data_IF_979574990967
#
_entry.id   IF_979574990967
#
_cell.length_a   1.000
_cell.length_b   1.000
_cell.length_c   1.000
_cell.angle_alpha   90.00
_cell.angle_beta   90.00
_cell.angle_gamma   90.00
#
_symmetry.space_group_name_H-M   'P 1'
#
loop_
_entity.id
_entity.type
_entity.pdbx_description
1 polymer ?
#
# COMPACT_ATOMS: atom_id res chain seq x y z
N UNK A 1 23.49 32.59 63.58
CA UNK A 1 22.93 33.23 62.69
C UNK A 1 23.93 32.98 60.89
N UNK A 2 23.34 32.09 60.31
CA UNK A 2 23.90 32.60 58.82
C UNK A 2 23.72 31.10 58.42
N UNK A 3 22.48 31.10 57.44
CA UNK A 3 21.77 29.97 56.31
C UNK A 3 22.53 30.69 55.14
N UNK A 4 23.31 29.64 54.27
CA UNK A 4 23.57 29.48 52.85
C UNK A 4 22.87 28.23 52.35
N UNK A 5 21.50 28.97 51.97
CA UNK A 5 21.04 28.07 50.71
C UNK A 5 22.39 27.91 49.65
N UNK A 6 22.70 27.16 48.82
CA UNK A 6 23.50 26.96 47.14
C UNK A 6 22.34 25.22 46.72
N UNK A 7 22.34 25.54 45.52
CA UNK A 7 21.25 25.02 44.68
C UNK A 7 21.37 23.71 44.14
N UNK A 8 20.29 23.32 43.67
CA UNK A 8 20.29 21.90 42.78
C UNK A 8 20.17 22.24 41.87
N UNK A 9 21.50 21.64 40.97
CA UNK A 9 21.32 21.35 39.37
C UNK A 9 21.06 19.85 39.45
N UNK A 10 19.65 20.51 39.04
CA UNK A 10 18.91 19.05 38.38
C UNK A 10 19.01 18.77 36.48
N UNK A 11 20.30 18.40 35.79
CA UNK A 11 20.66 17.75 34.62
C UNK A 11 19.49 17.24 34.23
N UNK A 12 18.60 18.09 33.59
CA UNK A 12 17.89 17.49 32.66
C UNK A 12 18.29 16.85 31.28
N UNK A 13 18.35 15.34 31.70
CA UNK A 13 18.64 14.90 30.13
C UNK A 13 17.28 14.65 29.19
N UNK A 14 18.01 15.83 28.53
CA UNK A 14 16.16 15.87 27.18
C UNK A 14 17.08 14.51 26.70
N UNK A 15 16.47 12.85 26.73
CA UNK A 15 16.28 12.40 25.49
C UNK A 15 15.05 12.64 24.80
N UNK A 16 15.54 13.37 23.53
CA UNK A 16 15.11 13.51 22.20
C UNK A 16 14.66 11.96 22.00
N UNK A 17 13.80 11.59 22.00
CA UNK A 17 13.24 10.39 20.89
C UNK A 17 13.15 11.38 19.55
N UNK A 18 14.20 10.37 18.65
CA UNK A 18 14.17 10.22 17.26
C UNK A 18 13.00 9.76 16.77
N UNK A 19 11.66 10.41 16.84
CA UNK A 19 11.07 9.97 15.94
C UNK A 19 11.57 9.87 14.45
N UNK A 20 11.63 8.34 14.43
CA UNK A 20 11.60 8.19 13.36
C UNK A 20 10.37 8.44 12.33
N UNK A 21 10.44 8.85 11.00
CA UNK A 21 9.38 9.47 10.08
C UNK A 21 8.55 8.00 9.91
N UNK A 22 7.71 7.36 10.50
CA UNK A 22 6.86 6.10 10.27
C UNK A 22 6.31 6.54 9.68
N UNK A 23 6.14 6.40 8.10
CA UNK A 23 5.12 6.30 7.45
C UNK A 23 3.70 5.52 7.31
N UNK A 24 2.70 6.43 7.47
CA UNK A 24 1.40 5.61 7.56
C UNK A 24 1.42 3.98 6.49
N UNK A 25 0.63 3.29 6.87
CA UNK A 25 0.78 1.97 5.81
C UNK A 25 0.00 2.56 4.46
N UNK A 26 0.39 1.33 3.69
CA UNK A 26 0.17 1.72 2.07
C UNK A 26 -1.34 2.09 1.88
N UNK A 27 -2.42 1.60 2.80
CA UNK A 27 -3.36 1.97 2.44
C UNK A 27 -4.33 3.09 2.77
N UNK A 28 -3.34 4.07 3.43
CA UNK A 28 -3.60 5.39 3.53
C UNK A 28 -2.78 6.29 2.01
N UNK A 29 -2.62 5.83 0.89
CA UNK A 29 -2.16 5.86 -0.40
C UNK A 29 -3.68 7.00 -0.77
N UNK A 30 -3.82 8.01 -0.88
CA UNK A 30 -4.51 9.09 -1.63
C UNK A 30 -4.49 8.57 -2.91
N UNK A 31 -5.65 8.61 -3.75
CA UNK A 31 -6.09 8.32 -5.01
C UNK A 31 -5.61 9.36 -5.80
N UNK A 32 -5.03 10.06 -6.56
CA UNK A 32 -4.60 11.02 -7.35
C UNK A 32 -3.73 11.87 -7.04
N UNK A 33 -2.77 11.54 -6.21
CA UNK A 33 -1.44 12.58 -5.81
C UNK A 33 -0.30 11.90 -6.31
N UNK A 34 -0.25 10.77 -7.21
CA UNK A 34 0.84 10.58 -8.06
C UNK A 34 1.36 11.06 -9.72
N UNK A 35 2.76 11.73 -9.07
CA UNK A 35 3.71 12.46 -10.00
C UNK A 35 4.20 10.97 -11.01
N UNK A 36 4.23 11.04 -12.20
CA UNK A 36 5.37 10.45 -13.02
C UNK A 36 7.19 10.97 -12.52
N UNK A 37 7.57 10.20 -12.74
CA UNK A 37 9.09 10.22 -11.85
C UNK A 37 9.48 9.71 -10.61
N UNK A 38 10.90 9.79 -10.66
CA UNK A 38 11.14 8.97 -9.22
C UNK A 38 11.70 10.49 -8.57
N UNK A 39 11.58 10.11 -7.12
CA UNK A 39 12.76 11.12 -6.15
C UNK A 39 14.27 10.25 -6.10
N UNK A 40 13.88 9.19 -6.30
CA UNK A 40 15.55 8.54 -6.04
C UNK A 40 16.27 8.60 -6.87
N UNK A 41 17.42 8.73 -6.56
CA UNK A 41 19.01 9.34 -7.35
C UNK A 41 19.39 7.82 -7.97
N UNK A 42 20.40 8.43 -9.07
CA UNK A 42 20.72 6.63 -10.12
C UNK A 42 21.04 5.97 -9.05
N UNK A 43 21.81 6.31 -8.10
CA UNK A 43 22.60 5.26 -7.33
C UNK A 43 21.34 4.30 -6.71
N UNK A 44 20.45 4.64 -6.26
CA UNK A 44 19.12 4.50 -5.56
C UNK A 44 17.91 3.58 -6.41
N UNK A 45 17.93 3.88 -7.79
CA UNK A 45 17.26 3.43 -8.81
C UNK A 45 18.12 2.41 -9.24
N UNK A 46 18.88 1.82 -9.16
CA UNK A 46 20.05 0.97 -9.66
C UNK A 46 19.77 0.08 -8.83
N UNK A 47 20.19 0.05 -6.96
CA UNK A 47 20.10 -0.72 -6.38
C UNK A 47 18.89 -1.29 -5.86
N UNK A 48 17.67 -0.73 -6.23
CA UNK A 48 16.46 -0.96 -5.98
C UNK A 48 16.14 -1.55 -7.43
N UNK A 49 16.45 -1.84 -8.28
CA UNK A 49 16.07 -2.58 -9.67
C UNK A 49 17.08 -3.92 -9.30
N UNK A 50 17.94 -4.13 -8.85
CA UNK A 50 18.35 -4.75 -8.75
C UNK A 50 17.94 -5.62 -7.49
N UNK A 51 17.17 -5.17 -6.73
CA UNK A 51 16.43 -5.52 -5.75
C UNK A 51 15.30 -6.24 -6.24
N UNK A 52 14.81 -5.28 -6.80
CA UNK A 52 12.99 -6.03 -8.24
C UNK A 52 13.48 -7.13 -8.88
N UNK A 53 15.08 -7.22 -9.59
CA UNK A 53 15.55 -8.01 -10.56
C UNK A 53 15.81 -9.58 -9.58
N UNK A 54 15.79 -9.34 -8.33
CA UNK A 54 15.68 -11.09 -6.99
C UNK A 54 15.09 -11.49 -6.83
N UNK A 55 13.64 -10.07 -7.04
CA UNK A 55 12.63 -10.60 -6.09
C UNK A 55 11.53 -11.25 -7.16
N UNK A 56 11.58 -10.97 -8.96
CA UNK A 56 11.45 -10.96 -9.82
C UNK A 56 11.81 -12.33 -10.54
N UNK A 57 13.23 -12.79 -10.51
CA UNK A 57 13.77 -13.40 -11.15
C UNK A 57 14.81 -12.54 -12.26
N UNK A 58 16.15 -12.40 -12.31
CA UNK A 58 16.87 -11.78 -13.60
C UNK A 58 16.50 -12.06 -14.90
N UNK A 59 15.50 -12.99 -14.74
CA UNK A 59 15.77 -13.65 -16.53
C UNK A 59 14.56 -13.56 -16.62
N UNK A 60 13.15 -12.52 -15.76
CA UNK A 60 12.04 -11.81 -16.03
C UNK A 60 12.29 -10.54 -16.46
N UNK A 61 13.60 -9.91 -16.53
CA UNK A 61 14.21 -8.58 -16.88
C UNK A 61 15.24 -8.67 -18.15
N UNK A 62 14.21 -8.58 -19.36
CA UNK A 62 15.03 -8.36 -20.71
C UNK A 62 15.33 -6.95 -21.12
N UNK A 63 15.87 -6.94 -22.86
CA UNK A 63 15.90 -5.54 -23.26
C UNK A 63 14.65 -4.51 -23.30
N UNK A 64 13.13 -5.43 -23.00
CA UNK A 64 12.05 -5.06 -23.56
C UNK A 64 11.04 -4.36 -22.13
N UNK A 65 11.88 -5.27 -21.00
CA UNK A 65 11.51 -4.58 -19.74
C UNK A 65 11.12 -3.00 -19.53
N UNK A 66 10.37 -2.57 -19.02
CA UNK A 66 9.96 -1.10 -18.86
C UNK A 66 9.58 -0.84 -17.24
N UNK A 67 10.41 0.04 -16.57
CA UNK A 67 9.75 0.29 -15.33
C UNK A 67 9.00 1.71 -15.50
N UNK A 68 7.83 1.59 -15.33
CA UNK A 68 7.23 2.85 -14.72
C UNK A 68 7.00 3.38 -13.66
N UNK A 69 7.73 4.47 -13.04
CA UNK A 69 7.96 5.04 -11.41
C UNK A 69 7.10 6.08 -11.62
N UNK A 70 6.05 6.58 -10.37
CA UNK A 70 5.59 7.31 -9.97
C UNK A 70 5.44 7.50 -8.67
N UNK A 71 5.72 8.94 -8.23
CA UNK A 71 5.78 9.24 -6.61
C UNK A 71 4.48 9.18 -6.21
N UNK A 72 4.09 8.61 -5.14
CA UNK A 72 2.66 8.31 -4.77
C UNK A 72 2.77 9.02 -3.59
N UNK A 73 3.66 9.53 -2.23
CA UNK A 73 3.36 10.02 -1.42
C UNK A 73 5.07 11.18 -0.81
N UNK A 74 4.99 12.09 -0.88
CA UNK A 74 6.18 13.25 -1.21
C UNK A 74 6.86 12.67 0.46
N UNK A 75 8.28 13.64 0.36
CA UNK A 75 9.01 13.31 1.29
C UNK A 75 8.11 13.89 2.86
N UNK A 76 8.44 13.12 4.02
CA UNK A 76 7.76 13.79 5.05
C UNK A 76 8.92 13.63 6.30
N UNK A 77 8.89 14.26 7.00
CA UNK A 77 10.21 14.28 8.31
C UNK A 77 10.79 15.33 7.72
N UNK A 78 11.92 15.13 8.94
CA UNK A 78 13.22 16.69 8.64
C UNK A 78 14.55 15.92 7.55
N UNK A 79 14.94 17.03 6.74
CA UNK A 79 15.79 17.07 5.58
C UNK A 79 17.07 15.67 6.53
N UNK A 80 17.46 14.76 5.98
CA UNK A 80 18.56 13.93 6.19
C UNK A 80 17.74 12.27 7.38
N UNK A 81 16.01 12.97 7.36
CA UNK A 81 15.59 11.88 7.77
C UNK A 81 14.30 11.45 7.14
N UNK A 82 14.29 12.24 6.48
CA UNK A 82 13.23 11.90 5.74
C UNK A 82 12.46 10.49 4.66
N UNK A 83 11.03 10.43 4.76
CA UNK A 83 10.97 9.36 4.10
C UNK A 83 9.76 9.53 2.64
N UNK A 84 9.53 8.99 1.69
CA UNK A 84 8.75 8.82 0.92
C UNK A 84 8.22 7.67 -0.05
N UNK A 85 7.35 7.46 -0.78
CA UNK A 85 6.48 6.51 -1.11
C UNK A 85 6.62 6.39 -2.68
N UNK A 86 7.25 5.27 -3.44
CA UNK A 86 6.66 5.34 -5.09
C UNK A 86 5.97 4.13 -5.62
N UNK A 87 5.24 4.16 -6.73
CA UNK A 87 4.96 2.93 -7.21
C UNK A 87 5.75 2.47 -8.27
N UNK A 88 6.36 1.55 -8.75
CA UNK A 88 6.83 1.18 -9.63
C UNK A 88 6.38 -0.23 -10.12
N UNK A 89 5.85 -0.25 -11.44
CA UNK A 89 5.44 -1.31 -12.47
C UNK A 89 6.39 -1.31 -13.55
N UNK A 90 6.88 -2.87 -13.08
CA UNK A 90 7.83 -3.55 -13.83
C UNK A 90 6.93 -4.57 -14.73
N UNK A 91 6.96 -3.54 -16.12
CA UNK A 91 6.48 -4.29 -17.76
C UNK A 91 7.10 -5.28 -17.97
N UNK A 92 6.82 -7.30 -17.85
CA UNK A 92 7.64 -7.58 -18.90
C UNK A 92 7.18 -8.71 -19.46
N UNK A 93 7.23 -8.49 -21.21
CA UNK A 93 6.52 -9.37 -22.00
C UNK A 93 4.60 -8.77 -21.82
N UNK A 94 4.37 -7.70 -21.08
CA UNK A 94 3.03 -7.33 -21.15
C UNK A 94 2.56 -7.57 -19.58
N UNK A 95 3.26 -8.20 -18.78
CA UNK A 95 2.73 -8.40 -17.69
C UNK A 95 2.99 -7.80 -16.52
N UNK A 96 2.18 -6.36 -16.27
CA UNK A 96 2.60 -5.37 -15.55
C UNK A 96 2.27 -5.77 -13.90
N UNK A 97 3.86 -5.71 -13.63
CA UNK A 97 3.52 -5.92 -12.04
C UNK A 97 4.13 -4.57 -10.87
N UNK A 98 2.82 -4.03 -10.26
CA UNK A 98 3.58 -2.96 -9.39
C UNK A 98 3.74 -3.50 -7.86
N UNK A 99 4.88 -2.34 -7.52
CA UNK A 99 5.78 -2.69 -6.55
C UNK A 99 5.61 -1.07 -5.52
N UNK A 100 5.49 -1.06 -4.29
CA UNK A 100 5.32 0.12 -3.67
C UNK A 100 6.80 0.17 -3.27
N UNK A 101 7.36 1.14 -4.06
CA UNK A 101 9.08 1.22 -2.92
C UNK A 101 8.60 2.27 -1.96
N UNK A 102 9.18 1.92 -0.60
CA UNK A 102 9.26 3.09 0.27
C UNK A 102 11.04 3.20 0.38
N UNK A 103 11.01 4.54 0.40
CA UNK A 103 12.64 4.79 0.75
C UNK A 103 12.69 5.91 2.16
N UNK A 104 14.01 5.84 2.52
CA UNK A 104 13.93 6.31 3.77
C UNK A 104 15.47 7.22 3.89
N UNK A 105 15.87 8.41 4.03
CA UNK A 105 16.90 8.85 4.36
C UNK A 105 17.61 8.25 5.85
N UNK A 106 18.72 8.42 5.58
CA UNK A 106 20.29 8.02 7.28
C UNK A 106 21.03 9.25 7.26
N UNK A 107 20.61 10.21 6.92
CA UNK A 107 21.07 11.20 7.56
C UNK A 107 22.59 11.54 6.59
N UNK A 108 23.23 10.47 6.32
CA UNK A 108 24.99 11.02 5.92
C UNK A 108 24.87 10.93 4.08
N UNK A 109 23.96 11.38 3.71
CA UNK A 109 23.54 11.28 2.25
C UNK A 109 23.22 10.13 1.48
N UNK A 110 22.77 9.38 2.77
CA UNK A 110 22.26 8.26 2.26
C UNK A 110 21.14 7.87 2.47
N UNK A 111 20.60 7.11 1.45
CA UNK A 111 19.07 6.45 2.02
C UNK A 111 18.59 4.65 1.77
N UNK A 112 18.00 4.15 2.83
CA UNK A 112 17.37 3.10 2.48
C UNK A 112 16.45 3.10 1.28
N UNK A 113 16.30 1.59 0.84
CA UNK A 113 14.65 1.44 0.24
C UNK A 113 13.54 0.00 1.09
N UNK A 114 13.09 -0.17 1.00
CA UNK A 114 11.94 -0.85 1.04
C UNK A 114 10.83 -1.51 -0.13
N UNK A 115 11.52 -2.72 -0.70
CA UNK A 115 10.15 -3.14 -1.57
C UNK A 115 8.97 -4.26 -1.32
N UNK A 116 7.77 -3.70 -1.38
CA UNK A 116 6.76 -4.51 -1.45
C UNK A 116 5.85 -4.90 -2.60
N UNK A 117 5.88 -5.64 -3.11
CA UNK A 117 4.77 -6.48 -3.96
C UNK A 117 3.52 -6.35 -4.12
N UNK A 118 3.10 -5.04 -4.39
CA UNK A 118 1.57 -5.00 -4.54
C UNK A 118 0.49 -5.47 -4.72
N UNK A 119 -0.35 -6.48 -4.36
CA UNK A 119 -1.65 -7.38 -4.99
C UNK A 119 -1.80 -6.19 -6.06
N UNK A 120 -1.84 -6.49 -7.14
CA UNK A 120 -2.63 -6.40 -8.56
C UNK A 120 -3.79 -7.62 -7.80
N UNK A 121 -4.77 -7.35 -8.20
CA UNK A 121 -6.08 -8.25 -8.92
C UNK A 121 -5.19 -9.28 -9.75
N UNK A 122 -5.42 -10.51 -9.46
CA UNK A 122 -4.52 -10.96 -10.21
C UNK A 122 -4.83 -11.11 -11.96
N UNK A 123 -4.11 -11.07 -13.26
CA UNK A 123 -4.15 -11.41 -14.38
C UNK A 123 -5.03 -12.80 -14.35
N UNK A 124 -4.92 -13.87 -13.71
CA UNK A 124 -5.80 -14.72 -13.55
C UNK A 124 -7.33 -14.69 -12.90
N UNK A 125 -7.44 -13.95 -12.33
CA UNK A 125 -8.69 -13.10 -11.79
C UNK A 125 -9.78 -12.45 -13.14
N UNK A 126 -8.52 -11.69 -14.10
CA UNK A 126 -9.52 -11.41 -15.57
C UNK A 126 -10.27 -11.88 -15.89
N UNK A 127 -9.60 -13.29 -16.12
CA UNK A 127 -10.67 -14.36 -17.52
C UNK A 127 -12.49 -14.90 -16.44
N UNK A 128 -12.00 -14.48 -15.53
CA UNK A 128 -13.23 -14.86 -14.35
C UNK A 128 -14.05 -13.60 -13.88
N UNK A 129 -13.25 -12.66 -13.59
CA UNK A 129 -13.48 -11.83 -12.78
C UNK A 129 -14.70 -11.09 -13.55
N UNK A 130 -16.10 -11.23 -13.56
CA UNK A 130 -16.85 -10.08 -14.24
C UNK A 130 -16.38 -8.54 -14.04
N UNK A 131 -16.60 -7.84 -15.47
CA UNK A 131 -16.23 -6.74 -15.76
C UNK A 131 -17.13 -5.56 -15.02
N UNK A 132 -18.25 -5.77 -14.15
CA UNK A 132 -19.04 -4.45 -13.44
C UNK A 132 -19.49 -5.40 -12.03
N UNK A 133 -19.22 -5.10 -11.10
CA UNK A 133 -19.79 -5.28 -9.81
C UNK A 133 -20.97 -5.60 -9.96
N UNK A 134 -21.97 -5.31 -10.54
CA UNK A 134 -23.10 -5.73 -10.79
C UNK A 134 -23.23 -7.27 -11.48
N UNK A 135 -22.14 -7.57 -12.05
CA UNK A 135 -22.66 -8.72 -12.81
C UNK A 135 -22.17 -10.13 -11.89
N UNK A 136 -21.35 -9.94 -10.70
CA UNK A 136 -21.40 -11.02 -9.54
C UNK A 136 -23.07 -11.83 -9.42
N UNK A 137 -23.42 -12.63 -9.26
CA UNK A 137 -24.63 -13.85 -9.49
C UNK A 137 -24.45 -13.83 -7.75
N UNK A 138 -25.70 -13.01 -7.01
CA UNK A 138 -26.21 -14.42 -6.00
C UNK A 138 -26.65 -15.57 -6.01
N UNK A 139 -26.52 -16.22 -5.45
CA UNK A 139 -26.26 -17.80 -5.39
C UNK A 139 -25.24 -18.36 -6.29
N UNK A 140 -24.00 -17.91 -6.72
CA UNK A 140 -22.83 -18.27 -7.52
C UNK A 140 -21.79 -17.75 -7.00
N UNK A 141 -21.65 -16.68 -7.19
CA UNK A 141 -20.25 -16.07 -7.14
C UNK A 141 -19.90 -16.45 -5.30
N UNK A 142 -18.70 -16.10 -4.64
CA UNK A 142 -18.25 -16.83 -3.55
C UNK A 142 -17.15 -15.40 -3.20
N UNK A 143 -16.77 -15.50 -2.05
CA UNK A 143 -16.29 -14.62 -1.16
C UNK A 143 -15.06 -14.66 -1.28
N UNK A 144 -14.23 -15.66 -1.44
CA UNK A 144 -12.86 -15.69 -2.09
C UNK A 144 -12.55 -15.37 -3.74
N UNK A 145 -13.79 -15.30 -4.80
CA UNK A 145 -13.82 -15.39 -5.68
C UNK A 145 -13.90 -13.75 -5.75
N UNK A 146 -14.92 -12.79 -4.94
CA UNK A 146 -14.80 -11.50 -5.34
C UNK A 146 -13.74 -10.73 -4.68
N UNK A 147 -12.84 -11.62 -3.67
CA UNK A 147 -11.80 -11.08 -3.08
C UNK A 147 -10.60 -11.33 -3.65
N UNK A 148 -10.67 -12.63 -4.51
CA UNK A 148 -9.29 -12.44 -5.55
C UNK A 148 -9.43 -11.52 -6.83
N UNK A 149 -10.99 -11.01 -6.96
CA UNK A 149 -10.95 -10.27 -8.02
C UNK A 149 -10.81 -8.91 -7.46
N UNK A 150 -11.41 -8.26 -6.90
CA UNK A 150 -11.40 -6.69 -6.29
C UNK A 150 -10.56 -6.62 -5.07
N UNK A 151 -9.61 -7.43 -4.51
CA UNK A 151 -8.48 -7.56 -3.89
C UNK A 151 -9.48 -7.62 -2.09
N UNK A 152 -8.42 -7.37 -1.11
CA UNK A 152 -9.19 -6.92 0.43
C UNK A 152 -10.11 -5.81 0.31
N UNK A 153 -11.30 -6.24 0.90
CA UNK A 153 -12.17 -5.05 1.65
C UNK A 153 -11.71 -4.37 2.87
N UNK A 154 -12.35 -2.95 2.43
CA UNK A 154 -12.04 -1.84 3.34
C UNK A 154 -12.55 -2.25 4.66
N UNK A 155 -13.42 -3.02 4.79
CA UNK A 155 -14.24 -3.58 5.89
C UNK A 155 -14.82 -5.10 5.80
N UNK A 156 -14.55 -5.98 6.69
CA UNK A 156 -15.02 -7.33 7.25
C UNK A 156 -15.80 -7.60 8.04
N UNK A 157 -17.24 -7.50 8.47
CA UNK A 157 -17.83 -7.92 9.33
C UNK A 157 -18.45 -9.06 9.39
N UNK A 158 -18.71 -9.96 10.56
CA UNK A 158 -18.72 -11.60 10.67
C UNK A 158 -20.12 -11.37 11.92
N UNK A 159 -21.04 -11.81 11.33
CA UNK A 159 -22.24 -11.92 11.99
C UNK A 159 -21.97 -13.24 13.08
N UNK A 160 -23.17 -13.29 14.41
CA UNK A 160 -22.82 -14.97 15.15
C UNK A 160 -23.19 -16.01 14.52
N UNK A 161 -24.51 -15.55 13.28
CA UNK A 161 -25.36 -16.67 12.37
C UNK A 161 -24.44 -17.28 10.96
N UNK A 162 -23.13 -16.69 11.08
CA UNK A 162 -21.90 -17.24 10.27
C UNK A 162 -21.90 -16.19 9.35
N UNK A 163 -23.32 -15.68 9.03
CA UNK A 163 -23.06 -14.79 7.93
C UNK A 163 -21.98 -13.55 7.98
N UNK A 164 -21.40 -13.01 6.84
CA UNK A 164 -20.93 -11.99 6.46
C UNK A 164 -20.73 -10.94 5.43
N UNK A 165 -20.11 -10.27 5.84
CA UNK A 165 -20.10 -9.06 4.92
C UNK A 165 -19.03 -8.21 4.69
N UNK A 166 -18.76 -8.18 2.81
CA UNK A 166 -17.12 -7.49 2.82
C UNK A 166 -17.81 -6.21 2.38
N UNK A 167 -16.98 -4.82 2.77
CA UNK A 167 -17.09 -3.47 1.84
C UNK A 167 -16.24 -3.32 1.27
N UNK A 168 -16.36 -2.40 0.26
CA UNK A 168 -15.52 -1.94 -1.08
C UNK A 168 -15.85 -0.54 -0.92
N UNK A 169 -14.49 0.27 -1.30
CA UNK A 169 -14.78 1.60 -1.56
C UNK A 169 -14.37 1.49 -3.46
N UNK A 170 -15.25 1.93 -4.02
CA UNK A 170 -15.07 1.90 -5.62
C UNK A 170 -15.05 2.79 -6.53
N UNK A 171 -15.70 3.88 -6.67
CA UNK A 171 -15.33 5.38 -6.83
C UNK A 171 -16.20 6.45 -6.49
N UNK A 172 -15.92 7.70 -6.09
CA UNK A 172 -16.63 8.95 -6.26
C UNK A 172 -17.73 8.93 -4.95
N UNK A 173 -17.49 8.40 -3.26
CA UNK A 173 -18.14 8.28 -2.29
C UNK A 173 -19.00 6.47 -2.70
N UNK A 174 -19.03 6.15 -3.27
CA UNK A 174 -20.27 4.51 -3.76
C UNK A 174 -18.63 3.56 -2.65
N UNK A 175 -19.76 3.18 -1.77
CA UNK A 175 -19.77 2.00 -0.77
C UNK A 175 -20.40 0.72 -1.49
N UNK A 176 -19.99 -0.16 -2.14
CA UNK A 176 -20.59 -1.36 -2.05
C UNK A 176 -20.56 -2.42 -0.86
N UNK A 177 -21.33 -3.15 -0.76
CA UNK A 177 -21.48 -4.40 0.62
C UNK A 177 -21.53 -5.83 -0.32
N UNK A 178 -20.92 -6.70 -0.32
CA UNK A 178 -21.11 -7.74 -0.56
C UNK A 178 -21.43 -8.68 0.65
N UNK A 179 -23.07 -9.34 0.58
CA UNK A 179 -23.17 -10.30 1.52
C UNK A 179 -23.19 -11.36 1.72
N UNK A 180 -22.40 -12.63 2.46
CA UNK A 180 -22.24 -13.92 2.00
C UNK A 180 -23.00 -14.68 3.30
N UNK A 181 -23.58 -15.93 2.65
CA UNK A 181 -23.85 -17.06 4.09
C UNK A 181 -22.49 -17.64 4.12
N UNK A 182 -23.11 -18.47 4.96
CA UNK A 182 -22.11 -18.92 6.02
C UNK A 182 -20.55 -20.11 5.37
N UNK A 183 -21.31 -20.51 4.22
CA UNK A 183 -20.28 -21.26 3.02
C UNK A 183 -19.60 -20.47 2.02
N UNK A 184 -19.83 -19.13 2.20
CA UNK A 184 -19.07 -17.85 1.50
C UNK A 184 -19.75 -17.41 0.27
N UNK A 185 -20.82 -18.29 0.44
CA UNK A 185 -22.13 -17.76 -1.29
C UNK A 185 -22.03 -16.85 -1.05
N UNK A 186 -22.61 -15.81 -2.14
CA UNK A 186 -22.58 -14.85 -2.34
C UNK A 186 -24.61 -14.65 -2.18
N UNK A 187 -25.31 -13.74 -1.22
CA UNK A 187 -26.39 -13.80 -1.09
C UNK A 187 -26.93 -12.35 -1.68
N UNK A 188 -26.36 -11.36 -1.31
CA UNK A 188 -26.56 -9.80 -1.97
C UNK A 188 -25.77 -9.26 -2.01
N UNK A 189 -25.68 -7.95 -3.51
CA UNK A 189 -24.87 -6.63 -3.54
C UNK A 189 -25.54 -5.36 -3.18
N UNK A 190 -25.08 -4.46 -2.37
CA UNK A 190 -25.87 -3.32 -2.08
C UNK A 190 -24.75 -2.21 -2.81
N UNK A 191 -25.75 -1.34 -2.55
CA UNK A 191 -24.17 0.15 -3.29
C UNK A 191 -25.00 1.07 -2.37
N UNK A 192 -24.31 1.93 -1.68
CA UNK A 192 -24.21 3.30 -0.28
C UNK A 192 -23.76 3.87 -1.21
N UNK A 193 -24.49 5.31 -1.43
CA UNK A 193 -23.63 6.97 -1.80
C UNK A 193 -23.27 7.74 -0.33
N UNK A 194 -22.11 8.15 -0.22
CA UNK A 194 -21.67 8.86 1.07
C UNK A 194 -22.19 10.17 0.58
N UNK A 195 -23.46 10.46 1.52
CA UNK A 195 -23.80 12.15 1.06
C UNK A 195 -22.78 13.21 2.21
#
# INVERSE_FOLDING_TARGET
>A
MRVTLAAIVFAFILSGCQTSAQLEPASAIKPNVASEGTLANEKLVSDATAGLQNILGKAAFTSETKIVKSVVRQPEGTPGAQAWQEMWIVDSKGTRTPFLMTFSETGLGSANFMIEKMRQPSAAASANCPKKIGDYKAGEATSEQIKGCLGAPVDENHNPDGRYVYLYEVENNITVGFLFDSSGKLMRTSGYKRN
#
